data_IF_684880417530
#
_entry.id   IF_684880417530
#
_cell.length_a   1.000
_cell.length_b   1.000
_cell.length_c   1.000
_cell.angle_alpha   90.00
_cell.angle_beta   90.00
_cell.angle_gamma   90.00
#
_symmetry.space_group_name_H-M   'P 1'
#
loop_
_entity.id
_entity.type
_entity.pdbx_description
1 polymer ?
#
# COMPACT_ATOMS: atom_id res chain seq x y z
N UNK A 1 12.43 16.43 19.83
CA UNK A 1 11.55 15.53 19.36
C UNK A 1 12.39 13.91 19.07
N UNK A 2 11.93 13.00 19.53
CA UNK A 2 12.73 12.26 19.84
C UNK A 2 13.01 11.49 18.47
N UNK A 3 14.46 10.94 18.07
CA UNK A 3 14.40 10.64 17.11
C UNK A 3 13.98 9.10 16.41
N UNK A 4 12.56 8.84 16.15
CA UNK A 4 12.02 7.73 16.03
C UNK A 4 12.12 7.64 14.71
N UNK A 5 13.27 7.38 14.10
CA UNK A 5 13.57 7.10 12.62
C UNK A 5 13.25 5.10 12.69
N UNK A 6 13.01 4.59 13.97
CA UNK A 6 12.68 3.18 13.63
C UNK A 6 11.24 3.21 13.77
N UNK A 7 10.52 3.98 13.39
CA UNK A 7 9.05 4.00 13.17
C UNK A 7 8.85 3.22 11.66
N UNK A 8 7.96 2.22 12.09
CA UNK A 8 7.20 1.55 10.37
C UNK A 8 5.51 1.73 10.77
N UNK A 9 5.10 1.76 9.57
CA UNK A 9 3.64 1.38 9.56
C UNK A 9 3.43 0.25 8.93
N UNK A 10 2.10 -0.49 8.86
CA UNK A 10 1.46 -1.40 7.65
C UNK A 10 -0.32 -0.59 7.81
N UNK A 11 -0.05 -0.47 6.36
CA UNK A 11 -1.87 0.30 6.10
C UNK A 11 -2.51 -1.16 5.38
N UNK A 12 -3.37 -1.61 6.45
CA UNK A 12 -3.91 -2.77 5.62
C UNK A 12 -5.32 -2.88 5.00
N UNK A 13 -5.42 -3.30 3.62
CA UNK A 13 -6.19 -3.83 3.03
C UNK A 13 -7.30 -4.43 3.66
N UNK A 14 -8.15 -4.47 2.47
CA UNK A 14 -9.20 -5.80 2.81
C UNK A 14 -9.29 -6.57 3.12
N UNK A 15 -10.17 -7.00 4.55
CA UNK A 15 -9.93 -8.33 5.29
C UNK A 15 -9.26 -7.94 6.63
N UNK A 16 -7.72 -6.99 6.29
CA UNK A 16 -6.72 -6.97 7.09
C UNK A 16 -7.05 -5.27 8.07
N UNK A 17 -7.86 -6.12 9.06
CA UNK A 17 -8.36 -4.53 9.92
C UNK A 17 -8.13 -4.62 10.86
N UNK A 18 -7.23 -5.74 11.87
CA UNK A 18 -6.58 -5.56 13.24
C UNK A 18 -5.15 -6.62 12.71
N UNK A 19 -4.11 -5.76 13.62
CA UNK A 19 -2.27 -6.26 13.53
C UNK A 19 -2.31 -6.43 15.03
N UNK A 20 -2.88 -6.21 15.94
CA UNK A 20 -2.33 -6.52 17.26
C UNK A 20 -3.28 -6.96 18.53
N UNK A 21 -3.06 -7.17 19.07
CA UNK A 21 -4.59 -7.58 19.73
C UNK A 21 -4.51 -6.91 20.85
N UNK A 22 -5.41 -6.55 22.21
CA UNK A 22 -6.23 -5.74 22.66
C UNK A 22 -5.55 -4.86 23.66
N UNK A 23 -4.25 -5.06 24.32
CA UNK A 23 -2.94 -4.14 24.50
C UNK A 23 -2.27 -3.34 23.78
N UNK A 24 -2.64 -3.05 22.79
CA UNK A 24 -2.11 -2.08 21.53
C UNK A 24 -2.71 -0.79 21.72
N UNK A 25 -1.43 0.03 22.02
CA UNK A 25 -1.91 1.70 22.06
C UNK A 25 -2.61 2.02 20.56
N UNK A 26 -3.85 3.46 21.37
CA UNK A 26 -4.41 3.69 19.81
C UNK A 26 -4.83 5.19 19.84
N UNK A 27 -4.42 5.96 18.58
CA UNK A 27 -4.38 7.09 18.54
C UNK A 27 -5.37 7.61 17.80
N UNK A 28 -6.04 8.79 17.31
CA UNK A 28 -6.79 9.40 16.33
C UNK A 28 -6.52 10.76 16.20
N UNK A 29 -5.37 10.73 15.50
CA UNK A 29 -4.76 11.76 15.27
C UNK A 29 -5.59 12.95 13.83
N UNK A 30 -6.17 14.24 13.85
CA UNK A 30 -6.57 15.34 13.22
C UNK A 30 -5.63 15.60 12.21
N UNK A 31 -5.55 16.06 10.68
CA UNK A 31 -4.93 16.40 9.49
C UNK A 31 -5.62 17.47 9.04
N UNK A 32 -4.28 18.11 8.57
CA UNK A 32 -4.87 19.07 7.61
C UNK A 32 -6.01 18.58 6.19
N UNK A 33 -5.71 17.36 6.38
CA UNK A 33 -6.31 17.00 5.17
C UNK A 33 -8.06 16.21 5.94
N UNK A 34 -8.39 16.02 6.68
CA UNK A 34 -9.60 15.18 7.11
C UNK A 34 -8.79 14.35 8.00
N UNK A 35 -9.92 13.65 8.31
CA UNK A 35 -9.68 12.70 9.40
C UNK A 35 -8.94 11.14 8.56
N UNK A 36 -8.06 10.35 9.12
CA UNK A 36 -7.70 9.35 8.44
C UNK A 36 -8.79 8.46 8.37
N UNK A 37 -8.81 7.38 7.92
CA UNK A 37 -9.45 6.05 7.41
C UNK A 37 -10.11 6.03 8.85
N UNK A 38 -9.28 5.83 9.92
CA UNK A 38 -9.55 5.30 11.37
C UNK A 38 -8.44 5.45 12.08
N UNK A 39 -8.56 4.83 13.48
CA UNK A 39 -7.38 5.18 14.52
C UNK A 39 -6.29 4.21 14.28
N UNK A 40 -5.68 4.91 14.52
CA UNK A 40 -3.99 4.23 14.40
C UNK A 40 -4.08 3.09 15.46
N UNK A 41 -3.78 2.26 15.51
CA UNK A 41 -2.61 0.99 16.51
C UNK A 41 -1.02 1.01 16.35
N UNK A 42 -0.86 1.48 17.82
CA UNK A 42 0.42 0.98 17.74
C UNK A 42 0.64 -0.60 18.60
N UNK A 43 1.50 -1.12 18.25
CA UNK A 43 2.25 -2.17 18.91
C UNK A 43 3.54 -2.41 18.26
N UNK A 44 4.26 -3.45 19.23
CA UNK A 44 5.47 -4.04 18.74
C UNK A 44 5.81 -4.70 17.79
N UNK A 45 6.61 -5.41 16.58
CA UNK A 45 6.94 -6.36 16.49
C UNK A 45 8.38 -6.14 15.42
N UNK A 46 9.27 -7.58 16.81
CA UNK A 46 10.18 -7.21 16.81
C UNK A 46 11.14 -6.46 18.02
N UNK A 47 11.99 -5.51 17.54
CA UNK A 47 12.32 -4.30 17.51
C UNK A 47 12.10 -2.65 16.96
N UNK A 48 11.24 -3.33 16.78
CA UNK A 48 10.15 -1.91 15.91
C UNK A 48 8.93 -1.31 16.48
N UNK A 49 8.97 -0.18 17.18
CA UNK A 49 7.44 0.02 16.89
C UNK A 49 6.63 0.13 15.75
N UNK A 50 5.63 -0.19 15.07
CA UNK A 50 4.76 -0.02 14.39
C UNK A 50 3.66 0.35 14.52
N UNK A 51 3.01 1.20 13.77
CA UNK A 51 1.70 1.61 13.62
C UNK A 51 0.81 1.22 12.30
N UNK A 52 -0.03 0.96 12.95
CA UNK A 52 -1.24 -0.43 11.79
C UNK A 52 -2.21 0.56 11.57
N UNK A 53 -2.84 1.10 10.62
CA UNK A 53 -3.73 1.99 9.96
C UNK A 53 -4.82 0.93 8.69
N UNK A 54 -6.22 0.21 8.93
CA UNK A 54 -7.34 -0.05 7.89
C UNK A 54 -7.62 1.14 7.06
N UNK A 55 -7.04 0.67 5.36
CA UNK A 55 -7.18 1.53 4.48
C UNK A 55 -8.61 1.96 4.53
N UNK A 56 -9.63 0.85 4.27
CA UNK A 56 -10.77 1.15 4.22
C UNK A 56 -11.71 1.33 5.62
N UNK A 57 -11.26 1.74 6.90
CA UNK A 57 -11.47 1.49 8.02
C UNK A 57 -12.00 0.66 8.73
N UNK A 58 -12.22 0.23 9.77
CA UNK A 58 -12.69 -1.04 10.58
C UNK A 58 -13.62 -1.98 10.12
N UNK A 59 -14.08 -0.93 9.46
CA UNK A 59 -16.12 -1.48 8.83
C UNK A 59 -16.06 -1.52 7.57
N UNK A 60 -14.60 -1.50 6.95
CA UNK A 60 -15.06 -1.74 5.72
C UNK A 60 -15.86 -0.20 4.90
N UNK A 61 -15.92 0.57 5.71
CA UNK A 61 -16.45 1.72 5.13
C UNK A 61 -16.39 2.65 4.09
N UNK A 62 -15.17 2.82 3.72
CA UNK A 62 -14.42 3.57 2.74
C UNK A 62 -14.35 2.53 1.37
N UNK A 63 -15.14 3.00 0.35
CA UNK A 63 -14.81 2.45 -1.09
C UNK A 63 -13.31 2.86 -1.50
N UNK A 64 -12.31 2.27 -2.70
CA UNK A 64 -11.01 2.83 -2.73
C UNK A 64 -10.97 4.12 -3.37
N UNK A 65 -11.84 4.46 -3.91
CA UNK A 65 -12.17 6.12 -4.62
C UNK A 65 -12.47 7.31 -3.60
N UNK A 66 -13.10 6.68 -2.01
CA UNK A 66 -13.15 7.38 -1.29
C UNK A 66 -12.28 7.39 0.08
N UNK A 67 -11.36 6.54 0.16
CA UNK A 67 -10.45 7.08 1.35
C UNK A 67 -9.74 8.23 0.94
N UNK A 68 -9.63 8.25 2.30
CA UNK A 68 -8.59 9.69 2.67
C UNK A 68 -7.46 9.51 2.71
N UNK A 69 -7.04 9.24 1.57
CA UNK A 69 -5.15 8.79 1.07
C UNK A 69 -4.16 9.78 1.64
N UNK A 70 -4.53 11.30 1.48
CA UNK A 70 -3.90 12.52 2.19
C UNK A 70 -3.72 12.54 3.41
N UNK A 71 -4.80 12.34 4.06
CA UNK A 71 -5.01 12.20 5.41
C UNK A 71 -4.47 10.92 6.54
N UNK A 72 -4.52 9.64 5.70
CA UNK A 72 -4.03 8.76 5.68
C UNK A 72 -2.25 8.80 6.09
N UNK A 73 -1.38 9.11 4.86
CA UNK A 73 -0.06 9.32 5.06
C UNK A 73 0.45 10.49 5.61
N UNK A 74 -0.48 11.46 5.96
CA UNK A 74 0.29 12.48 6.83
C UNK A 74 0.28 12.31 8.29
N UNK A 75 -0.87 11.23 8.75
CA UNK A 75 -0.99 11.54 10.20
C UNK A 75 -0.10 10.00 10.35
N UNK A 76 0.13 9.03 9.79
CA UNK A 76 1.68 8.54 9.38
C UNK A 76 2.69 9.09 9.92
N UNK A 77 3.17 9.61 8.76
CA UNK A 77 4.56 10.52 8.87
C UNK A 77 4.29 11.50 10.41
N UNK A 78 3.26 12.19 10.36
CA UNK A 78 3.31 13.32 11.51
C UNK A 78 3.55 12.20 13.02
N UNK A 79 3.17 11.56 13.21
CA UNK A 79 3.31 10.03 14.19
C UNK A 79 4.95 9.61 14.22
N UNK A 80 5.82 10.22 12.96
CA UNK A 80 6.88 9.92 12.74
C UNK A 80 7.60 8.68 12.45
N UNK A 81 6.18 7.51 11.65
CA UNK A 81 6.84 6.94 10.51
C UNK A 81 7.67 7.33 9.13
N UNK A 82 8.55 6.57 8.95
CA UNK A 82 9.35 6.69 8.11
C UNK A 82 9.57 5.84 6.97
N UNK A 83 8.79 4.43 7.44
CA UNK A 83 8.50 3.26 6.35
C UNK A 83 7.46 2.48 6.20
N UNK A 84 6.76 2.76 5.42
CA UNK A 84 5.35 1.78 4.88
C UNK A 84 5.47 0.48 3.87
N UNK A 85 4.89 -0.72 4.55
CA UNK A 85 4.25 -1.74 4.11
C UNK A 85 2.84 -1.66 3.85
N UNK A 86 2.12 -2.14 2.67
CA UNK A 86 1.13 -2.05 2.41
C UNK A 86 0.30 -3.19 1.51
N UNK A 87 0.11 -4.12 2.37
CA UNK A 87 -0.78 -5.17 1.92
C UNK A 87 -1.65 -4.72 1.49
N UNK A 88 -2.28 -5.34 0.09
CA UNK A 88 -3.21 -5.09 -0.72
C UNK A 88 -3.93 -6.52 -0.97
N UNK A 89 -5.12 -6.57 -1.54
CA UNK A 89 -5.55 -7.85 -2.53
C UNK A 89 -5.54 -7.12 -4.27
N UNK A 90 -4.76 -7.90 -5.11
CA UNK A 90 -4.62 -7.72 -6.14
C UNK A 90 -5.83 -8.86 -6.98
N UNK A 91 -5.88 -8.57 -8.41
CA UNK A 91 -6.30 -9.63 -9.10
C UNK A 91 -5.64 -10.04 -10.14
N UNK A 92 -4.82 -11.19 -10.72
CA UNK A 92 -4.01 -11.30 -11.46
C UNK A 92 -3.88 -11.59 -12.64
N UNK A 93 -3.38 -11.07 -13.53
CA UNK A 93 -3.35 -10.94 -15.71
C UNK A 93 -2.82 -11.31 -16.13
N UNK A 94 -2.09 -13.08 -15.56
CA UNK A 94 -1.44 -13.25 -15.99
C UNK A 94 -1.49 -14.76 -15.33
N UNK A 95 -1.58 -15.90 -16.39
CA UNK A 95 -1.83 -16.98 -15.85
C UNK A 95 -0.63 -17.28 -15.17
N UNK A 96 0.39 -16.95 -15.04
CA UNK A 96 1.25 -17.58 -14.17
C UNK A 96 1.80 -17.05 -12.43
N UNK A 97 0.59 -16.13 -12.10
CA UNK A 97 0.20 -15.70 -10.89
C UNK A 97 -1.09 -16.21 -10.60
N UNK A 98 -1.44 -17.19 -9.57
CA UNK A 98 -2.42 -17.72 -9.39
C UNK A 98 -3.04 -17.25 -7.61
N UNK A 99 -4.02 -17.65 -7.21
CA UNK A 99 -4.90 -16.96 -6.25
C UNK A 99 -3.81 -17.59 -5.01
N UNK A 100 -3.42 -16.78 -3.92
CA UNK A 100 -2.32 -17.13 -2.62
C UNK A 100 -1.49 -16.86 -3.17
N UNK A 101 -0.62 -16.22 -4.17
CA UNK A 101 0.67 -16.01 -4.68
C UNK A 101 0.57 -14.58 -4.14
N UNK A 102 1.95 -14.35 -3.23
CA UNK A 102 2.50 -13.02 -2.68
C UNK A 102 3.13 -12.17 -4.25
N UNK A 103 3.29 -11.11 -4.07
CA UNK A 103 3.91 -10.27 -5.30
C UNK A 103 4.11 -9.29 -4.71
N UNK A 104 5.65 -9.02 -5.16
CA UNK A 104 5.94 -7.06 -4.82
C UNK A 104 6.35 -6.52 -5.89
N UNK A 105 5.10 -5.55 -6.27
CA UNK A 105 5.38 -5.15 -7.64
C UNK A 105 6.47 -4.27 -7.55
N UNK A 106 7.24 -3.75 -8.69
CA UNK A 106 8.59 -2.56 -8.91
C UNK A 106 7.44 -1.17 -9.56
N UNK A 107 6.78 -1.91 -10.17
CA UNK A 107 5.68 -0.76 -11.06
C UNK A 107 4.62 -0.21 -10.77
N UNK A 108 4.14 0.39 -11.29
CA UNK A 108 2.73 0.97 -11.30
C UNK A 108 1.98 1.70 -12.48
N UNK A 109 0.67 1.65 -12.91
CA UNK A 109 0.04 2.55 -13.85
C UNK A 109 -0.96 2.83 -13.24
N UNK A 110 -1.82 4.08 -13.65
CA UNK A 110 -2.57 4.85 -13.02
C UNK A 110 -3.75 5.06 -13.72
N UNK A 111 -5.09 4.39 -13.56
CA UNK A 111 -6.35 4.13 -14.50
C UNK A 111 -7.32 5.08 -13.13
N UNK A 112 -6.78 5.71 -12.37
CA UNK A 112 -7.58 6.23 -11.59
C UNK A 112 -7.62 7.86 -11.88
N UNK A 113 -8.78 8.33 -11.53
CA UNK A 113 -9.86 9.77 -11.15
C UNK A 113 -9.97 10.93 -10.00
N UNK A 114 -9.45 12.30 -10.26
CA UNK A 114 -10.61 12.70 -9.70
C UNK A 114 -10.58 12.72 -7.60
N UNK A 115 -9.06 11.73 -7.53
CA UNK A 115 -8.40 11.24 -6.45
C UNK A 115 -7.73 12.69 -5.94
N UNK A 116 -7.80 13.14 -4.98
CA UNK A 116 -6.67 14.10 -4.05
C UNK A 116 -5.44 13.25 -4.13
N UNK A 117 -4.26 13.61 -5.14
CA UNK A 117 -3.04 12.85 -4.87
C UNK A 117 -2.22 13.21 -4.84
N UNK A 118 -2.09 14.68 -4.62
CA UNK A 118 -0.38 15.66 -3.94
C UNK A 118 -1.38 16.11 -2.58
N UNK A 119 -0.29 16.83 -2.03
CA UNK A 119 0.65 17.54 -0.79
C UNK A 119 0.46 18.97 -1.71
N UNK A 120 1.15 19.10 -2.79
CA UNK A 120 1.83 20.35 -3.38
C UNK A 120 0.69 20.61 -4.62
N UNK A 121 -0.21 21.95 -4.21
CA UNK A 121 -1.36 22.27 -4.80
C UNK A 121 -0.55 23.87 -5.07
N UNK A 122 0.71 23.89 -4.91
CA UNK A 122 1.62 25.31 -5.28
C UNK A 122 3.42 25.16 -5.02
N UNK A 123 4.13 25.88 -5.47
CA UNK A 123 5.26 25.65 -5.89
C UNK A 123 6.37 24.90 -6.76
N UNK A 124 5.15 24.22 -7.46
CA UNK A 124 5.60 23.82 -8.76
C UNK A 124 6.78 22.49 -8.42
N UNK A 125 6.19 21.90 -7.13
CA UNK A 125 7.21 21.00 -6.57
C UNK A 125 6.87 19.52 -7.38
N UNK A 126 7.75 18.69 -8.30
CA UNK A 126 7.48 17.46 -9.34
C UNK A 126 7.99 16.40 -8.69
N UNK A 127 7.50 15.45 -7.52
CA UNK A 127 7.89 14.31 -7.37
C UNK A 127 8.82 13.52 -8.90
N UNK A 128 10.15 12.75 -8.35
CA UNK A 128 9.80 11.57 -8.92
C UNK A 128 9.63 10.54 -8.58
N UNK A 129 9.12 9.60 -9.56
CA UNK A 129 8.35 8.90 -9.55
C UNK A 129 8.50 7.23 -10.34
N UNK A 130 9.57 7.62 -10.98
CA UNK A 130 10.01 6.73 -12.11
C UNK A 130 10.45 5.36 -11.57
N UNK A 131 10.68 4.94 -10.09
CA UNK A 131 10.87 4.22 -9.47
C UNK A 131 9.58 4.41 -8.02
N UNK A 132 8.27 3.48 -7.72
CA UNK A 132 7.47 4.29 -7.10
C UNK A 132 7.62 3.44 -5.87
N UNK A 133 8.42 2.27 -5.55
CA UNK A 133 8.59 1.93 -4.13
C UNK A 133 10.19 1.81 -3.82
N UNK A 134 9.97 1.45 -2.65
CA UNK A 134 11.69 1.82 -2.37
C UNK A 134 11.92 0.23 -2.02
N UNK A 135 13.32 0.23 -2.65
CA UNK A 135 14.10 -1.23 -2.98
C UNK A 135 14.43 -1.63 -1.51
N UNK A 136 15.10 -0.88 -0.39
CA UNK A 136 15.32 -1.45 0.81
C UNK A 136 13.74 -2.37 1.29
N UNK A 137 12.62 -2.01 1.41
CA UNK A 137 11.60 -2.46 1.83
C UNK A 137 11.29 -3.57 0.66
N UNK A 138 11.45 -3.32 -0.26
CA UNK A 138 11.04 -4.55 -1.49
C UNK A 138 12.01 -5.66 -1.19
N UNK A 139 13.34 -5.56 -0.88
CA UNK A 139 14.28 -6.45 -0.67
C UNK A 139 13.54 -7.07 1.13
N UNK A 140 13.37 -6.70 1.74
CA UNK A 140 13.12 -7.00 3.23
C UNK A 140 11.77 -8.18 2.88
N UNK A 141 11.02 -7.98 2.00
CA UNK A 141 9.76 -8.70 1.34
C UNK A 141 10.32 -9.88 0.60
N UNK A 142 10.95 -9.41 -0.83
CA UNK A 142 11.30 -10.52 -1.75
C UNK A 142 12.20 -11.27 -1.50
N UNK A 143 13.30 -10.99 -0.43
CA UNK A 143 13.92 -11.79 0.37
C UNK A 143 13.46 -13.05 1.47
N UNK A 144 11.95 -13.30 1.75
CA UNK A 144 11.57 -14.34 2.27
C UNK A 144 10.98 -14.93 0.80
N UNK A 145 11.01 -16.23 1.05
CA UNK A 145 10.55 -17.48 0.29
C UNK A 145 9.10 -17.45 -0.18
N UNK A 146 8.80 -18.07 -1.24
CA UNK A 146 7.74 -17.98 -2.25
C UNK A 146 7.34 -16.42 -2.29
N UNK A 147 7.99 -15.81 -2.63
CA UNK A 147 7.55 -14.21 -2.92
C UNK A 147 7.93 -13.70 -4.31
N UNK A 148 6.92 -13.41 -5.21
CA UNK A 148 7.55 -12.99 -6.46
C UNK A 148 7.91 -11.85 -6.36
N UNK A 149 9.13 -11.39 -6.65
CA UNK A 149 9.84 -10.23 -6.89
C UNK A 149 9.58 -9.36 -8.10
N UNK A 150 8.72 -7.98 -8.60
CA UNK A 150 8.24 -7.64 -9.66
C UNK A 150 7.08 -7.83 -10.24
N UNK A 151 6.90 -6.79 -10.99
CA UNK A 151 5.49 -6.61 -11.84
C UNK A 151 4.82 -5.42 -12.13
N UNK A 152 3.91 -5.19 -12.98
CA UNK A 152 3.17 -3.90 -13.10
C UNK A 152 1.93 -3.43 -12.54
N UNK A 153 1.27 -3.24 -11.73
CA UNK A 153 0.23 -3.29 -10.75
C UNK A 153 -0.49 -1.92 -11.84
N UNK A 154 -1.69 -2.12 -12.83
CA UNK A 154 -2.60 -0.96 -12.76
C UNK A 154 -3.53 -1.25 -12.07
N UNK A 155 -3.79 0.22 -11.53
CA UNK A 155 -4.61 0.68 -10.67
C UNK A 155 -6.00 1.39 -11.05
N UNK A 156 -6.83 0.66 -11.04
CA UNK A 156 -8.54 1.40 -11.51
C UNK A 156 -9.11 2.19 -10.78
N UNK A 157 -10.01 2.51 -10.87
CA UNK A 157 -10.79 3.81 -10.08
C UNK A 157 -11.54 2.95 -9.15
N UNK A 158 -11.93 2.44 -9.30
CA UNK A 158 -13.49 1.30 -8.90
C UNK A 158 -14.44 1.94 -9.37
N UNK A 159 -15.71 1.95 -8.23
CA UNK A 159 -15.88 0.31 -7.57
C UNK A 159 -16.14 -0.54 -8.25
N UNK A 160 -16.49 -0.25 -9.60
CA UNK A 160 -16.75 -1.72 -9.98
C UNK A 160 -15.40 -2.57 -10.45
N UNK A 161 -15.63 -3.78 -10.86
CA UNK A 161 -14.62 -4.32 -11.22
C UNK A 161 -14.42 -4.49 -12.58
N UNK A 162 -12.80 -4.47 -13.56
CA UNK A 162 -12.82 -4.34 -15.01
C UNK A 162 -13.85 -5.04 -15.79
N UNK A 163 -14.10 -4.68 -16.66
CA UNK A 163 -14.73 -5.68 -17.73
C UNK A 163 -13.72 -6.50 -18.28
N UNK A 164 -13.89 -7.45 -18.91
CA UNK A 164 -12.70 -8.51 -19.79
C UNK A 164 -12.29 -8.07 -21.02
N UNK A 165 -12.91 -6.70 -21.47
CA UNK A 165 -12.01 -6.36 -22.72
C UNK A 165 -11.01 -5.53 -22.14
N UNK A 166 -11.75 -4.82 -21.22
CA UNK A 166 -10.59 -3.94 -20.10
C UNK A 166 -9.00 -4.79 -19.56
N UNK A 167 -9.18 -5.81 -19.02
CA UNK A 167 -8.55 -6.84 -18.33
C UNK A 167 -7.57 -7.45 -19.73
N UNK A 168 -8.30 -7.52 -20.44
CA UNK A 168 -7.73 -8.43 -21.60
C UNK A 168 -6.80 -7.23 -22.70
N UNK A 169 -7.18 -5.70 -22.39
CA UNK A 169 -6.26 -4.71 -22.72
C UNK A 169 -4.97 -4.45 -21.99
N UNK A 170 -5.26 -4.51 -20.98
CA UNK A 170 -4.12 -4.62 -19.77
C UNK A 170 -3.38 -5.78 -19.59
N UNK A 171 -3.77 -7.05 -19.91
CA UNK A 171 -3.04 -7.64 -20.00
C UNK A 171 -1.81 -7.62 -21.24
N UNK A 172 -2.48 -6.97 -22.33
CA UNK A 172 -2.09 -7.08 -23.68
C UNK A 172 -0.86 -5.71 -23.65
N UNK A 173 -1.06 -5.12 -23.04
CA UNK A 173 -0.23 -3.76 -22.33
C UNK A 173 0.94 -4.16 -21.77
N UNK A 174 1.21 -5.45 -21.12
CA UNK A 174 2.06 -6.00 -20.42
C UNK A 174 1.82 -6.02 -18.54
N UNK A 175 0.73 -5.37 -18.34
CA UNK A 175 0.40 -5.19 -16.99
C UNK A 175 0.30 -6.81 -16.18
N UNK A 176 0.52 -6.93 -14.28
CA UNK A 176 0.75 -7.99 -14.10
C UNK A 176 -0.35 -8.11 -13.34
N UNK A 177 -0.57 -7.29 -12.83
CA UNK A 177 -2.05 -6.96 -11.43
C UNK A 177 -2.95 -5.99 -11.59
N UNK A 178 -3.78 -6.07 -11.31
CA UNK A 178 -4.79 -5.25 -11.03
C UNK A 178 -5.42 -4.93 -9.95
N UNK A 179 -5.45 -3.76 -9.34
CA UNK A 179 -6.19 -3.07 -7.93
C UNK A 179 -6.91 -1.95 -8.08
N UNK A 180 -7.10 -1.45 -7.00
CA UNK A 180 -8.01 0.01 -7.17
C UNK A 180 -6.98 1.01 -6.11
N UNK A 181 -5.96 0.79 -5.15
CA UNK A 181 -5.95 1.33 -3.70
C UNK A 181 -4.44 1.79 -3.92
N UNK A 182 -3.20 1.13 -5.06
CA UNK A 182 -1.56 1.36 -5.59
C UNK A 182 -1.58 2.78 -5.38
N UNK A 183 -2.49 3.69 -6.13
CA UNK A 183 -2.26 4.86 -6.27
C UNK A 183 -3.77 5.59 -5.69
N UNK A 184 -3.85 6.95 -5.27
CA UNK A 184 -2.31 7.56 -4.92
C UNK A 184 -1.56 7.67 -3.93
N UNK A 185 -1.70 6.22 -3.02
CA UNK A 185 -1.38 5.89 -1.35
C UNK A 185 0.65 5.85 -1.75
N UNK A 186 0.76 5.66 -2.85
CA UNK A 186 2.29 5.34 -3.27
C UNK A 186 3.27 6.63 -3.71
N UNK A 187 2.44 7.43 -4.24
CA UNK A 187 2.72 8.84 -4.53
C UNK A 187 3.00 9.74 -3.71
N UNK A 188 1.66 9.73 -2.41
CA UNK A 188 1.50 10.58 -1.64
C UNK A 188 2.94 10.10 -0.16
N UNK A 189 3.02 8.64 -0.64
CA UNK A 189 4.58 8.20 0.52
C UNK A 189 5.62 9.37 -0.17
N UNK A 190 5.59 9.13 -1.44
CA UNK A 190 6.68 9.42 -2.04
C UNK A 190 7.25 11.35 -1.87
N UNK A 191 6.01 11.90 -2.01
CA UNK A 191 6.07 13.14 -1.53
C UNK A 191 6.24 13.81 -0.19
N UNK A 192 5.90 12.89 0.52
CA UNK A 192 5.71 12.98 2.08
C UNK A 192 7.68 12.12 2.92
N UNK A 193 8.49 11.91 1.51
CA UNK A 193 10.04 11.21 1.63
C UNK A 193 9.41 10.05 2.54
N UNK A 194 8.33 9.02 2.58
CA UNK A 194 8.26 8.12 3.60
C UNK A 194 8.94 6.56 2.16
N UNK A 195 9.61 5.80 2.63
CA UNK A 195 9.76 4.71 2.03
C UNK A 195 8.89 3.61 2.18
N UNK A 196 7.92 3.48 0.99
CA UNK A 196 6.85 3.00 0.65
C UNK A 196 6.89 1.39 -0.01
N UNK A 197 6.21 0.09 -0.14
CA UNK A 197 6.04 -0.85 -0.56
C UNK A 197 4.74 -1.50 -0.71
N UNK A 198 4.33 -2.02 -1.53
CA UNK A 198 2.97 -2.37 -1.56
C UNK A 198 3.53 -3.92 -0.93
N UNK A 199 2.91 -4.61 -0.71
CA UNK A 199 2.88 -6.90 -0.97
C UNK A 199 1.29 -6.65 -0.99
N UNK A 200 1.04 -7.49 -2.47
CA UNK A 200 0.18 -7.51 -3.26
C UNK A 200 -0.56 -9.37 -3.25
N UNK A 201 -1.43 -9.32 -2.59
CA UNK A 201 -1.98 -10.97 -2.59
C UNK A 201 -2.60 -10.94 -3.67
N UNK A 202 -2.86 -12.34 -4.76
CA UNK A 202 -3.43 -12.37 -5.38
C UNK A 202 -4.69 -13.03 -5.16
N UNK A 203 -6.04 -12.57 -5.19
CA UNK A 203 -6.99 -13.71 -5.01
C UNK A 203 -7.91 -14.11 -6.06
N UNK A 204 -7.64 -13.32 -7.10
CA UNK A 204 -8.39 -13.74 -7.95
C UNK A 204 -7.57 -13.42 -9.44
N UNK A 205 -8.20 -13.89 -11.15
CA UNK A 205 -7.51 -14.11 -12.42
C UNK A 205 -8.31 -12.99 -13.02
N UNK A 206 -8.68 -12.36 -12.06
CA UNK A 206 -9.50 -10.72 -12.70
C UNK A 206 -10.86 -11.74 -13.97
N UNK A 207 -10.79 -10.63 -15.07
CA UNK A 207 -11.69 -11.08 -16.02
C UNK A 207 -10.73 -11.67 -17.34
N UNK A 208 -9.51 -11.32 -17.14
CA UNK A 208 -8.73 -11.59 -18.32
C UNK A 208 -7.89 -12.94 -18.58
N UNK A 209 -8.62 -14.26 -17.82
CA UNK A 209 -7.53 -15.62 -18.46
C UNK A 209 -8.50 -16.65 -18.22
N UNK A 210 -9.40 -16.67 -17.89
CA UNK A 210 -10.58 -18.15 -18.07
C UNK A 210 -12.10 -17.23 -18.44
N UNK A 211 -12.60 -17.74 -19.88
CA UNK A 211 -13.76 -17.17 -19.97
C UNK A 211 -14.81 -18.06 -19.36
N UNK A 212 -15.67 -17.47 -18.57
CA UNK A 212 -16.97 -17.66 -17.84
C UNK A 212 -16.57 -16.94 -16.62
N UNK A 213 -16.15 -16.89 -16.01
CA UNK A 213 -16.84 -16.33 -14.42
C UNK A 213 -16.17 -14.84 -14.23
N UNK A 214 -16.62 -14.16 -13.96
CA UNK A 214 -16.03 -12.39 -14.16
C UNK A 214 -15.74 -12.68 -12.50
N UNK A 215 -14.74 -11.62 -11.85
CA UNK A 215 -14.89 -11.44 -10.16
C UNK A 215 -16.03 -11.06 -9.34
N UNK A 216 -16.11 -11.69 -8.52
CA UNK A 216 -17.17 -11.04 -7.12
C UNK A 216 -16.24 -10.71 -5.93
N UNK A 217 -17.54 -9.61 -5.40
CA UNK A 217 -16.53 -9.31 -4.21
C UNK A 217 -16.17 -10.70 -3.39
N UNK A 218 -17.17 -11.06 -2.79
CA UNK A 218 -17.31 -12.76 -2.20
C UNK A 218 -16.64 -13.92 -2.16
N UNK A 219 -15.77 -13.56 -3.83
CA UNK A 219 -14.44 -14.61 -4.24
C UNK A 219 -13.67 -13.70 -3.90
N UNK A 220 -13.12 -12.76 -3.54
CA UNK A 220 -12.08 -11.87 -3.17
C UNK A 220 -12.13 -12.16 -1.39
N UNK A 221 -12.71 -11.65 -0.76
CA UNK A 221 -13.17 -11.50 0.59
C UNK A 221 -12.83 -13.39 1.32
N UNK A 222 -13.32 -14.25 0.36
CA UNK A 222 -13.03 -15.62 1.14
C UNK A 222 -11.72 -15.76 1.09
N UNK A 223 -10.82 -15.70 -0.52
CA UNK A 223 -9.41 -16.10 -0.56
C UNK A 223 -9.00 -15.30 0.08
N UNK A 224 -8.81 -14.07 0.50
CA UNK A 224 -8.24 -12.83 1.26
C UNK A 224 -8.61 -14.11 2.86
N UNK A 225 -9.58 -13.90 3.26
CA UNK A 225 -9.55 -14.78 4.48
C UNK A 225 -8.86 -16.05 4.38
N UNK A 226 -8.78 -16.92 3.58
CA UNK A 226 -8.10 -18.19 3.57
C UNK A 226 -6.13 -18.01 3.79
N UNK A 227 -5.47 -16.38 3.14
CA UNK A 227 -4.85 -16.54 3.43
C UNK A 227 -3.84 -15.07 4.32
N UNK A 228 -5.52 -14.56 5.47
CA UNK A 228 -4.41 -13.64 5.44
C UNK A 228 -3.76 -13.90 7.21
N UNK A 229 -3.87 -14.61 7.80
CA UNK A 229 -2.74 -15.21 8.65
C UNK A 229 -1.30 -15.31 8.12
N UNK A 230 -1.63 -16.32 6.92
CA UNK A 230 0.12 -15.97 6.08
C UNK A 230 0.57 -14.38 5.76
N UNK A 231 -0.62 -14.05 5.33
CA UNK A 231 -0.20 -12.72 5.00
C UNK A 231 0.69 -11.54 6.29
N UNK A 232 -0.29 -11.47 7.57
CA UNK A 232 0.25 -11.17 8.77
C UNK A 232 1.90 -11.70 8.77
N UNK A 233 1.89 -13.10 8.70
CA UNK A 233 3.41 -13.68 9.08
C UNK A 233 4.45 -13.27 8.26
N UNK A 234 4.22 -13.08 6.77
CA UNK A 234 5.11 -12.63 6.01
C UNK A 234 5.16 -11.12 6.15
N UNK A 235 4.25 -9.81 6.67
CA UNK A 235 4.22 -8.95 7.09
C UNK A 235 5.66 -8.81 8.24
N UNK A 236 5.30 -9.45 9.71
CA UNK A 236 6.05 -9.63 10.78
C UNK A 236 7.38 -9.82 10.27
N UNK A 237 7.58 -10.89 9.50
CA UNK A 237 8.76 -11.37 8.91
C UNK A 237 9.56 -10.57 8.45
N UNK A 238 9.16 -9.68 7.25
CA UNK A 238 9.32 -8.40 6.39
C UNK A 238 9.87 -7.49 7.75
N UNK A 239 8.93 -6.96 8.54
CA UNK A 239 9.38 -5.91 9.37
C UNK A 239 11.01 -5.98 10.34
N UNK A 240 11.02 -7.78 10.63
CA UNK A 240 11.84 -8.02 11.39
C UNK A 240 13.17 -8.55 10.29
N UNK A 241 13.04 -8.60 9.22
CA UNK A 241 14.23 -7.93 8.38
C UNK A 241 14.80 -6.68 8.09
N UNK A 242 13.87 -5.32 8.27
CA UNK A 242 14.50 -4.19 8.48
C UNK A 242 15.23 -3.60 9.21
N UNK A 243 16.67 -2.76 8.86
CA UNK A 243 17.20 -2.38 10.09
C UNK A 243 16.50 -1.51 10.74
N UNK A 244 16.82 -0.88 11.84
CA UNK A 244 16.51 -0.24 12.93
C UNK A 244 16.86 1.19 12.65
N UNK A 245 18.08 1.91 11.62
CA UNK A 245 17.49 3.08 11.28
C UNK A 245 17.16 3.17 9.61
N UNK A 246 16.82 3.83 9.16
CA UNK A 246 16.65 4.49 7.90
C UNK A 246 17.66 4.38 6.85
N UNK A 247 17.80 3.63 5.99
CA UNK A 247 19.79 4.16 5.34
C UNK A 247 19.19 4.69 3.83
N UNK A 248 17.28 4.30 3.41
CA UNK A 248 17.32 4.78 2.04
C UNK A 248 17.08 6.27 1.83
N UNK A 249 18.44 6.37 1.11
CA UNK A 249 18.18 8.24 0.37
C UNK A 249 17.55 8.32 -0.73
N UNK A 250 16.76 6.99 -1.50
CA UNK A 250 16.36 7.04 -3.08
C UNK A 250 15.41 7.84 -2.14
N UNK A 251 14.28 7.47 -0.76
CA UNK A 251 12.99 8.37 -0.85
C UNK A 251 13.38 9.50 -0.37
N UNK A 252 14.42 10.33 -0.11
CA UNK A 252 14.53 11.56 0.10
C UNK A 252 15.03 12.60 -1.07
N UNK A 253 13.20 12.96 -1.21
CA UNK A 253 12.77 13.49 -2.32
C UNK A 253 13.40 14.92 -2.61
N UNK A 254 13.76 15.74 -1.46
CA UNK A 254 13.53 17.06 -1.13
C UNK A 254 14.51 17.72 -0.96
N UNK A 255 15.72 17.07 -0.92
CA UNK A 255 17.06 17.30 -0.60
C UNK A 255 17.43 18.58 -1.51
N UNK A 256 17.39 19.39 -1.05
CA UNK A 256 17.73 21.12 -1.76
C UNK A 256 17.01 22.03 -3.14
N UNK A 257 15.70 21.24 -2.34
CA UNK A 257 13.96 21.62 -3.06
C UNK A 257 13.79 23.15 -1.73
N UNK A 258 13.05 23.77 -1.75
CA UNK A 258 12.70 24.96 -1.29
C UNK A 258 10.74 24.47 -0.76
N UNK A 259 10.46 23.70 -0.34
CA UNK A 259 9.02 23.60 0.02
C UNK A 259 8.36 25.23 0.42
N UNK A 260 6.72 24.76 0.03
CA UNK A 260 5.94 25.30 0.60
C UNK A 260 5.74 25.04 1.83
N UNK A 261 5.84 24.07 2.46
CA UNK A 261 5.82 23.84 3.75
C UNK A 261 6.57 23.04 4.82
N UNK A 262 6.66 23.09 5.93
CA UNK A 262 7.22 21.99 6.31
C UNK A 262 6.65 20.66 6.61
N UNK A 263 7.32 19.70 6.57
CA UNK A 263 6.82 18.04 6.10
C UNK A 263 6.61 17.47 7.25
N UNK A 264 5.35 17.22 8.16
CA UNK A 264 4.72 16.41 9.61
C UNK A 264 5.87 15.56 10.46
#
# INVERSE_FOLDING_TARGET
MDNNERMLAVIGGTGFYTFFGPDARTVEPETPYGRPSGAITIGTVGGHDVAFLPRHGVHHQYSAHTVPYRANMWALRALGVRRVFAPCSVGSLTSRLGPGAVVVPDQLVDRTRGRADTYFDSGGVHATFADPYCPTLRGAVTGLPDVVDGGTLVVIQGPRFSTRAESQWFAAAGFNLVNMTGYPEAILARELELCYAAIALVTDVDAGIDVGKGVKASDVFASFGENIEMLKELVRASIGRVAGERTCTLCLLHAGVALPFELP
#
